data_IF_900917406661
#
_entry.id   IF_900917406661
#
_cell.length_a   1.000
_cell.length_b   1.000
_cell.length_c   1.000
_cell.angle_alpha   90.00
_cell.angle_beta   90.00
_cell.angle_gamma   90.00
#
_symmetry.space_group_name_H-M   'P 1'
#
loop_
_entity.id
_entity.type
_entity.pdbx_description
1 polymer ?
#
# COMPACT_ATOMS: atom_id res chain seq x y z
N UNK A 1 -2.99 26.65 -8.21
CA UNK A 1 -4.08 25.89 -9.03
C UNK A 1 -3.70 24.79 -9.30
N UNK A 2 -4.83 23.96 -8.88
CA UNK A 2 -5.13 22.42 -8.39
C UNK A 2 -4.81 21.63 -10.08
N UNK A 3 -4.07 20.85 -10.76
CA UNK A 3 -4.02 20.11 -11.46
C UNK A 3 -4.97 19.30 -11.35
N UNK A 4 -5.64 19.08 -12.55
CA UNK A 4 -7.12 17.99 -12.43
C UNK A 4 -5.96 16.64 -13.17
N UNK A 5 -6.51 15.95 -12.01
CA UNK A 5 -6.17 14.65 -12.62
C UNK A 5 -5.99 14.00 -13.86
N UNK A 6 -5.34 13.47 -14.11
CA UNK A 6 -5.60 12.81 -15.95
C UNK A 6 -6.62 11.53 -15.70
N UNK A 7 -7.46 11.43 -16.67
CA UNK A 7 -8.28 10.22 -16.98
C UNK A 7 -8.36 8.95 -15.90
N UNK A 8 -9.00 8.82 -14.71
CA UNK A 8 -9.80 7.73 -14.32
C UNK A 8 -11.01 7.04 -15.21
N UNK A 9 -11.15 5.82 -14.89
CA UNK A 9 -12.15 5.17 -15.63
C UNK A 9 -13.41 6.08 -15.52
N UNK A 10 -14.07 6.44 -16.57
CA UNK A 10 -15.49 7.29 -16.89
C UNK A 10 -16.73 6.78 -15.98
N UNK A 11 -17.40 7.15 -15.72
CA UNK A 11 -18.73 6.85 -14.74
C UNK A 11 -19.23 6.10 -15.53
N UNK A 12 -19.28 5.92 -16.91
CA UNK A 12 -20.15 4.93 -17.72
C UNK A 12 -19.24 3.90 -17.95
N UNK A 13 -18.22 3.91 -18.02
CA UNK A 13 -17.26 2.25 -17.76
C UNK A 13 -17.62 1.61 -16.39
N UNK A 14 -17.25 2.74 -15.42
CA UNK A 14 -18.09 2.06 -14.12
C UNK A 14 -19.31 1.19 -13.81
N UNK A 15 -20.31 2.01 -14.28
CA UNK A 15 -22.00 1.49 -14.20
C UNK A 15 -21.62 0.44 -15.67
N UNK A 16 -21.41 0.13 -16.28
CA UNK A 16 -21.31 -0.79 -17.41
C UNK A 16 -20.36 -2.05 -16.34
N UNK A 17 -19.74 -2.11 -16.47
CA UNK A 17 -18.37 -2.93 -15.17
C UNK A 17 -20.13 -3.62 -14.10
N UNK A 18 -19.71 -2.35 -12.97
CA UNK A 18 -21.10 -2.82 -12.36
C UNK A 18 -22.26 -4.09 -12.70
N UNK A 19 -23.12 -3.30 -13.84
CA UNK A 19 -24.15 -4.47 -14.18
C UNK A 19 -23.47 -5.65 -14.67
N UNK A 20 -22.45 -5.61 -15.06
CA UNK A 20 -21.55 -7.16 -15.70
C UNK A 20 -21.68 -8.14 -14.65
N UNK A 21 -21.11 -7.39 -14.23
CA UNK A 21 -20.66 -8.12 -12.44
C UNK A 21 -22.20 -8.76 -11.81
N UNK A 22 -23.04 -8.11 -11.46
CA UNK A 22 -24.04 -7.90 -11.09
C UNK A 22 -25.11 -8.58 -11.87
N UNK A 23 -24.54 -9.39 -13.15
CA UNK A 23 -25.28 -10.31 -14.56
C UNK A 23 -24.25 -11.41 -14.35
N UNK A 24 -22.83 -11.50 -13.54
CA UNK A 24 -22.35 -12.84 -13.38
C UNK A 24 -22.25 -13.38 -12.18
N UNK A 25 -22.38 -12.60 -11.02
CA UNK A 25 -21.58 -13.18 -10.08
C UNK A 25 -23.59 -13.86 -9.28
N UNK A 26 -25.05 -13.64 -9.49
CA UNK A 26 -26.06 -13.74 -9.02
C UNK A 26 -26.51 -13.62 -7.36
N UNK A 27 -26.91 -14.36 -6.83
CA UNK A 27 -27.11 -13.78 -5.15
C UNK A 27 -26.25 -14.18 -4.63
N UNK A 28 -25.89 -13.58 -3.26
CA UNK A 28 -24.79 -13.77 -2.60
C UNK A 28 -23.41 -12.47 -2.92
N UNK A 29 -23.50 -11.68 -3.68
CA UNK A 29 -22.73 -10.87 -3.94
C UNK A 29 -23.02 -9.40 -4.15
N UNK A 30 -23.07 -8.60 -3.28
CA UNK A 30 -23.21 -6.78 -3.48
C UNK A 30 -21.91 -6.00 -4.37
N UNK A 31 -22.46 -5.20 -5.32
CA UNK A 31 -21.55 -4.59 -6.34
C UNK A 31 -21.97 -3.14 -6.14
N UNK A 32 -20.73 -2.12 -6.01
CA UNK A 32 -20.87 -0.56 -5.31
C UNK A 32 -19.56 0.10 -6.29
N UNK A 33 -20.65 0.64 -6.64
CA UNK A 33 -19.06 1.82 -7.70
C UNK A 33 -18.45 2.50 -6.74
N UNK A 34 -17.13 2.60 -6.26
CA UNK A 34 -16.61 3.89 -5.48
C UNK A 34 -15.62 4.18 -6.17
N UNK A 35 -15.48 5.02 -7.20
CA UNK A 35 -14.38 5.52 -8.33
C UNK A 35 -13.28 5.91 -7.35
N UNK A 36 -12.14 5.56 -8.37
CA UNK A 36 -11.74 4.90 -9.77
C UNK A 36 -12.51 3.45 -9.58
N UNK A 37 -12.95 2.99 -8.58
CA UNK A 37 -13.16 1.15 -8.39
C UNK A 37 -15.05 0.90 -8.58
N UNK A 38 -14.45 -0.57 -8.82
CA UNK A 38 -15.79 -1.35 -8.74
C UNK A 38 -15.51 -2.06 -7.48
N UNK A 39 -16.42 -2.28 -6.58
CA UNK A 39 -16.29 -2.74 -5.15
C UNK A 39 -17.19 -4.36 -5.46
N UNK A 40 -16.50 -5.06 -5.27
CA UNK A 40 -17.70 -6.33 -5.07
C UNK A 40 -17.26 -6.99 -3.60
N UNK A 41 -18.14 -7.52 -2.93
CA UNK A 41 -17.89 -8.40 -1.83
C UNK A 41 -19.27 -9.27 -1.41
N UNK A 42 -19.01 -10.32 -0.47
CA UNK A 42 -19.50 -11.16 -0.23
C UNK A 42 -20.13 -11.54 1.04
N UNK A 43 -20.57 -10.35 1.95
CA UNK A 43 -20.65 -9.79 2.99
C UNK A 43 -22.42 -9.19 2.56
N UNK A 44 -23.34 -8.80 3.50
CA UNK A 44 -24.84 -8.26 3.28
C UNK A 44 -24.53 -7.07 2.59
N UNK A 45 -25.81 -6.23 1.45
CA UNK A 45 -25.20 -5.00 1.22
C UNK A 45 -24.98 -3.78 1.76
N UNK A 46 -25.85 -3.56 3.19
CA UNK A 46 -24.92 -2.57 3.44
C UNK A 46 -23.95 -2.70 4.20
N UNK A 47 -23.14 -3.78 4.66
CA UNK A 47 -21.97 -4.02 5.11
C UNK A 47 -20.64 -3.41 4.06
N UNK A 48 -21.25 -4.45 2.39
CA UNK A 48 -20.37 -3.61 1.43
C UNK A 48 -19.77 -2.11 1.15
N UNK A 49 -20.99 -1.62 0.91
CA UNK A 49 -21.51 -0.13 1.16
C UNK A 49 -20.66 0.42 1.91
N UNK A 50 -20.94 0.00 3.13
CA UNK A 50 -20.07 0.82 4.62
C UNK A 50 -18.61 0.50 4.25
N UNK A 51 -17.87 -0.24 3.60
CA UNK A 51 -16.48 -0.64 3.41
C UNK A 51 -16.19 0.25 2.13
N UNK A 52 -16.85 0.10 1.37
CA UNK A 52 -16.74 0.93 0.31
C UNK A 52 -17.13 2.56 0.37
N UNK A 53 -17.80 3.47 0.80
CA UNK A 53 -18.16 4.14 1.38
C UNK A 53 -17.00 5.08 2.16
N UNK A 54 -16.55 4.03 3.04
CA UNK A 54 -16.29 4.27 4.20
C UNK A 54 -14.72 4.12 4.44
N UNK A 55 -14.39 2.84 4.68
CA UNK A 55 -12.48 2.98 5.07
C UNK A 55 -12.06 2.89 3.43
N UNK A 56 -12.54 2.89 2.55
CA UNK A 56 -11.58 2.73 0.96
C UNK A 56 -11.74 3.98 0.71
N UNK A 57 -12.74 4.69 0.95
CA UNK A 57 -13.68 6.09 0.28
C UNK A 57 -12.32 7.01 0.94
N UNK A 58 -11.92 6.77 2.31
CA UNK A 58 -11.41 7.47 3.59
C UNK A 58 -9.42 7.32 2.92
N UNK A 59 -9.18 6.00 2.76
CA UNK A 59 -8.14 5.82 2.38
C UNK A 59 -6.92 6.24 1.05
N UNK A 60 -8.38 6.09 -0.19
CA UNK A 60 -7.80 6.80 -1.21
C UNK A 60 -7.91 8.25 -1.30
N UNK A 61 -8.86 8.94 -0.65
CA UNK A 61 -8.81 10.20 0.21
C UNK A 61 -7.50 10.56 0.24
N UNK A 62 -7.17 10.31 0.93
CA UNK A 62 -5.88 10.63 1.80
C UNK A 62 -4.55 10.39 1.14
N UNK A 63 -4.74 9.26 0.52
CA UNK A 63 -3.47 8.74 0.13
C UNK A 63 -3.24 9.39 -1.58
N UNK A 64 -4.23 10.01 -1.89
CA UNK A 64 -4.40 11.15 -3.46
C UNK A 64 -3.93 12.45 -2.69
N UNK A 65 -4.33 12.49 -1.63
CA UNK A 65 -3.90 14.36 -1.23
C UNK A 65 -2.45 14.56 -0.52
N UNK A 66 -2.04 12.87 -0.19
CA UNK A 66 -0.41 13.21 0.70
C UNK A 66 0.72 12.86 -0.89
N UNK A 67 -0.10 11.92 -1.67
CA UNK A 67 1.34 11.59 -2.79
C UNK A 67 0.74 11.59 -4.32
N UNK A 68 -0.30 10.84 -4.38
CA UNK A 68 -0.64 11.00 -5.59
C UNK A 68 -1.50 11.66 -6.48
N UNK A 69 -0.73 12.35 -7.65
CA UNK A 69 -0.99 12.81 -8.84
C UNK A 69 -2.00 12.73 -9.52
N UNK A 70 -1.93 11.17 -10.00
CA UNK A 70 -2.47 10.26 -10.57
C UNK A 70 -3.84 9.08 -10.30
N UNK A 71 -4.93 9.37 -10.92
CA UNK A 71 -4.89 7.69 -10.18
C UNK A 71 -4.82 6.44 -11.27
N UNK A 72 -5.00 5.19 -11.06
CA UNK A 72 -4.98 4.34 -11.68
C UNK A 72 -5.89 4.92 -13.04
N UNK A 73 -5.17 4.39 -14.18
CA UNK A 73 -6.11 4.95 -15.41
C UNK A 73 -7.23 3.34 -15.79
N UNK A 74 -6.48 2.44 -15.20
CA UNK A 74 -7.55 0.80 -15.47
C UNK A 74 -8.68 0.97 -14.54
N UNK A 75 -9.56 0.30 -15.25
CA UNK A 75 -10.71 0.56 -14.16
C UNK A 75 -10.30 -1.13 -13.21
N UNK A 76 -10.05 -0.95 -11.93
CA UNK A 76 -9.85 -1.95 -10.93
C UNK A 76 -10.93 -2.17 -10.42
N UNK A 77 -10.84 -3.84 -9.84
CA UNK A 77 -11.74 -4.33 -8.79
C UNK A 77 -11.80 -4.42 -7.72
N UNK A 78 -12.37 -4.46 -6.76
CA UNK A 78 -11.97 -4.45 -5.27
C UNK A 78 -12.84 -5.81 -4.85
N UNK A 79 -12.70 -6.92 -4.84
CA UNK A 79 -12.94 -7.94 -4.44
C UNK A 79 -13.19 -8.32 -2.68
N UNK A 80 -13.65 -8.01 -1.69
CA UNK A 80 -13.82 -8.06 -0.23
C UNK A 80 -14.72 -9.50 -0.13
N UNK A 81 -13.75 -10.24 0.33
CA UNK A 81 -14.19 -11.06 0.88
C UNK A 81 -14.05 -11.66 2.41
N UNK A 82 -15.02 -12.00 3.09
CA UNK A 82 -15.53 -11.65 4.37
C UNK A 82 -14.11 -13.08 5.20
N UNK A 83 -13.90 -13.68 5.01
CA UNK A 83 -13.40 -14.58 5.24
C UNK A 83 -12.50 -15.52 4.13
N UNK A 84 -11.03 -16.24 5.01
CA UNK A 84 -10.01 -16.76 4.09
C UNK A 84 -10.93 -17.65 2.86
N UNK A 85 -12.04 -18.79 3.65
CA UNK A 85 -12.42 -19.54 2.79
C UNK A 85 -12.93 -19.27 1.72
N UNK A 86 -13.89 -17.77 1.58
CA UNK A 86 -14.63 -17.59 0.08
C UNK A 86 -13.34 -16.44 -0.22
N UNK A 87 -12.21 -16.00 0.37
CA UNK A 87 -11.00 -15.33 -0.29
C UNK A 87 -10.76 -16.85 -1.27
N UNK A 88 -10.16 -17.35 -0.88
CA UNK A 88 -9.42 -18.39 -1.36
C UNK A 88 -10.39 -19.38 -2.72
N UNK A 89 -11.73 -19.45 -2.65
CA UNK A 89 -12.48 -19.99 -3.29
C UNK A 89 -12.98 -19.45 -4.22
N UNK A 90 -12.85 -17.94 -4.09
CA UNK A 90 -13.43 -16.21 -4.89
C UNK A 90 -11.74 -16.28 -5.66
N UNK A 91 -10.74 -16.14 -5.17
CA UNK A 91 -9.61 -16.33 -6.24
C UNK A 91 -9.77 -17.82 -7.69
N UNK A 92 -9.86 -18.87 -6.79
CA UNK A 92 -9.89 -19.73 -8.05
C UNK A 92 -10.71 -19.34 -9.34
N UNK A 93 -12.05 -19.42 -8.22
CA UNK A 93 -12.78 -19.71 -9.18
C UNK A 93 -13.20 -18.46 -10.17
N UNK A 94 -12.42 -16.67 -9.84
CA UNK A 94 -12.76 -15.57 -10.80
C UNK A 94 -11.59 -15.56 -11.41
N UNK A 95 -10.44 -15.60 -10.75
CA UNK A 95 -9.00 -15.37 -11.34
C UNK A 95 -8.04 -16.74 -11.60
N UNK A 96 -8.86 -17.43 -11.65
CA UNK A 96 -8.21 -19.01 -11.64
C UNK A 96 -6.43 -19.26 -10.62
N UNK A 97 -6.72 -18.08 -9.90
CA UNK A 97 -5.20 -17.94 -9.28
C UNK A 97 -5.38 -18.86 -7.65
N UNK A 98 -4.34 -19.23 -6.78
CA UNK A 98 -3.86 -20.09 -5.78
C UNK A 98 -2.91 -19.06 -5.05
N UNK A 99 -3.73 -18.21 -4.18
CA UNK A 99 -2.81 -17.50 -3.19
C UNK A 99 -2.32 -17.92 -2.61
N UNK A 100 -0.81 -17.94 -2.22
CA UNK A 100 -0.13 -17.95 -1.36
C UNK A 100 -0.49 -17.43 0.07
N UNK A 101 -0.35 -16.37 -0.09
CA UNK A 101 -1.18 -15.15 1.25
C UNK A 101 -2.39 -15.45 1.18
N UNK A 102 -2.43 -15.59 3.06
CA UNK A 102 -4.06 -15.56 3.64
C UNK A 102 -4.67 -14.32 3.36
N UNK A 103 -4.06 -13.38 3.35
CA UNK A 103 -4.98 -11.77 3.44
C UNK A 103 -5.61 -10.84 2.23
N UNK A 104 -4.47 -10.95 1.03
CA UNK A 104 -5.44 -10.58 -0.11
C UNK A 104 -3.81 -9.99 -0.99
N UNK A 105 -4.11 -9.05 -1.92
CA UNK A 105 -3.05 -8.56 -2.85
C UNK A 105 -3.66 -7.96 -4.15
N UNK A 106 -2.71 -7.37 -4.59
CA UNK A 106 -3.43 -6.72 -5.85
C UNK A 106 -2.60 -7.29 -7.03
N UNK A 107 -3.21 -7.76 -8.07
CA UNK A 107 -3.15 -8.00 -9.12
C UNK A 107 -3.33 -7.12 -10.53
N UNK A 108 -1.92 -6.83 -10.63
CA UNK A 108 -1.57 -5.92 -12.02
C UNK A 108 -2.54 -6.48 -13.53
N UNK A 109 -2.16 -7.62 -13.05
CA UNK A 109 -2.98 -8.64 -14.73
C UNK A 109 -4.08 -8.39 -14.65
N UNK A 110 -5.08 -9.15 -13.68
CA UNK A 110 -6.44 -9.09 -13.40
C UNK A 110 -7.11 -7.56 -13.29
N UNK A 111 -6.60 -6.72 -13.11
CA UNK A 111 -6.86 -5.25 -12.57
C UNK A 111 -7.63 -5.46 -11.39
N UNK A 112 -7.50 -6.19 -10.32
CA UNK A 112 -8.10 -6.23 -8.95
C UNK A 112 -7.25 -6.66 -8.01
N UNK A 113 -7.62 -6.06 -6.54
CA UNK A 113 -7.46 -6.43 -5.38
C UNK A 113 -8.27 -7.20 -4.81
N UNK A 114 -7.65 -8.95 -4.54
CA UNK A 114 -8.53 -9.29 -4.18
C UNK A 114 -8.00 -10.07 -2.69
N UNK A 115 -9.20 -9.51 -1.98
CA UNK A 115 -9.07 -9.51 -0.32
C UNK A 115 -9.46 -10.20 0.66
N UNK A 116 -8.94 -10.75 1.45
CA UNK A 116 -9.96 -11.16 2.85
C UNK A 116 -9.59 -10.41 3.68
N UNK A 117 -10.53 -9.73 4.08
CA UNK A 117 -11.31 -8.73 4.60
C UNK A 117 -11.51 -8.95 6.54
N UNK A 118 -11.56 -10.41 6.45
CA UNK A 118 -11.75 -11.34 7.86
C UNK A 118 -11.14 -10.30 8.71
N UNK A 119 -9.56 -10.09 8.57
CA UNK A 119 -8.75 -10.51 9.55
C UNK A 119 -8.61 -8.45 10.49
N UNK A 120 -9.20 -8.02 9.00
CA UNK A 120 -9.49 -6.18 9.50
C UNK A 120 -9.15 -5.82 8.08
N UNK A 121 -9.34 -4.21 8.32
CA UNK A 121 -8.75 -3.77 7.06
C UNK A 121 -7.26 -2.83 6.64
N UNK A 122 -6.65 -3.27 7.45
CA UNK A 122 -5.19 -3.13 7.16
C UNK A 122 -4.71 -3.30 6.26
N UNK A 123 -5.22 -4.84 5.73
CA UNK A 123 -4.31 -5.35 4.65
C UNK A 123 -5.14 -4.67 3.04
N UNK A 124 -6.21 -4.31 3.34
CA UNK A 124 -6.94 -3.67 2.15
C UNK A 124 -5.94 -1.38 1.95
N UNK A 125 -5.69 -1.33 3.55
CA UNK A 125 -5.27 0.15 3.08
C UNK A 125 -3.77 -0.08 2.26
N UNK A 126 -3.22 -1.11 2.39
CA UNK A 126 -1.68 -1.53 1.98
C UNK A 126 -2.15 -1.86 0.30
N UNK A 127 -3.42 -2.60 -0.01
CA UNK A 127 -3.19 -3.04 -1.30
C UNK A 127 -3.70 -1.50 -1.94
N UNK A 128 -4.86 -0.82 -1.43
CA UNK A 128 -4.53 0.22 -2.09
C UNK A 128 -3.52 1.22 -2.64
N UNK A 129 -2.46 1.20 -1.99
CA UNK A 129 -1.04 1.79 -2.09
C UNK A 129 -1.16 1.60 -3.87
N UNK A 130 -0.64 -0.14 -4.11
CA UNK A 130 0.01 -0.50 -5.11
C UNK A 130 -0.62 0.15 -6.67
N UNK A 131 -1.99 0.05 -6.79
CA UNK A 131 -2.47 0.66 -8.08
C UNK A 131 -1.70 2.22 -8.19
N UNK A 132 -2.11 3.18 -7.31
CA UNK A 132 -1.53 4.53 -7.50
C UNK A 132 0.18 4.48 -7.54
N UNK A 133 1.01 3.68 -7.12
CA UNK A 133 2.15 3.60 -7.32
C UNK A 133 2.55 3.31 -8.86
N UNK A 134 1.87 1.95 -9.33
CA UNK A 134 2.15 1.73 -10.84
C UNK A 134 1.40 2.83 -11.64
N UNK A 135 0.61 3.76 -11.31
CA UNK A 135 0.13 5.33 -11.89
C UNK A 135 1.13 6.26 -11.85
N UNK A 136 1.76 6.74 -10.88
CA UNK A 136 2.69 7.08 -10.46
C UNK A 136 4.11 7.41 -10.65
N UNK A 137 4.25 5.75 -10.19
CA UNK A 137 5.76 5.36 -10.36
C UNK A 137 6.26 4.13 -10.87
N UNK A 138 5.82 3.69 -11.64
CA UNK A 138 5.99 2.44 -12.59
C UNK A 138 6.92 2.21 -12.55
N UNK A 139 8.33 2.76 -12.83
CA UNK A 139 9.81 2.14 -11.90
C UNK A 139 10.24 1.49 -11.01
N UNK A 140 9.00 2.50 -9.69
CA UNK A 140 10.08 2.60 -8.58
C UNK A 140 9.76 1.27 -8.36
N UNK A 141 11.14 1.12 -7.50
CA UNK A 141 11.85 0.20 -6.71
C UNK A 141 10.76 -0.70 -5.48
N UNK A 142 11.37 -2.11 -5.62
CA UNK A 142 10.18 -2.73 -4.21
C UNK A 142 10.15 -2.09 -2.89
N UNK A 143 11.57 -1.93 -2.71
CA UNK A 143 11.73 -1.07 -1.44
C UNK A 143 10.69 -0.16 -0.97
N UNK A 144 10.11 1.00 -1.90
CA UNK A 144 9.67 2.19 -1.90
C UNK A 144 7.92 1.73 -1.68
N UNK A 145 7.56 0.82 -3.28
CA UNK A 145 6.38 0.75 -3.18
C UNK A 145 6.10 -0.02 -1.73
N UNK A 146 6.50 -1.41 -1.20
CA UNK A 146 5.82 -2.16 -0.27
C UNK A 146 6.59 -1.20 0.89
N UNK A 147 6.90 -0.33 1.33
CA UNK A 147 7.46 0.52 2.13
C UNK A 147 6.45 1.20 2.61
N UNK A 148 6.02 2.13 1.23
CA UNK A 148 4.84 3.36 1.31
C UNK A 148 3.53 2.50 1.75
N UNK A 149 3.26 1.24 1.06
CA UNK A 149 1.71 0.67 1.25
C UNK A 149 1.72 -0.44 2.77
N UNK A 150 3.09 -0.25 3.26
CA UNK A 150 3.24 -1.43 4.43
C UNK A 150 2.68 -0.16 5.71
N UNK A 151 3.57 1.11 5.05
CA UNK A 151 3.49 1.97 6.69
C UNK A 151 1.64 2.10 6.82
N UNK A 152 0.90 2.29 5.77
CA UNK A 152 -0.68 2.23 5.77
C UNK A 152 -1.61 1.08 6.13
N UNK A 153 -0.95 -0.16 6.98
CA UNK A 153 -1.30 -1.17 7.52
C UNK A 153 -1.74 -1.07 8.85
N UNK A 154 -1.38 -0.09 9.62
CA UNK A 154 -2.00 0.88 10.51
C UNK A 154 -2.27 2.27 10.38
N UNK A 155 -3.61 2.65 9.74
CA UNK A 155 -3.62 4.24 9.41
C UNK A 155 -4.51 4.78 10.29
N UNK A 156 -4.27 5.93 11.06
CA UNK A 156 -5.41 7.14 11.12
C UNK A 156 -5.06 8.54 10.32
N UNK A 157 -5.94 9.39 10.76
CA UNK A 157 -5.79 10.34 10.37
C UNK A 157 -5.45 11.43 11.44
N UNK A 158 -4.06 12.20 10.57
CA UNK A 158 -4.02 13.54 11.78
C UNK A 158 -4.05 14.68 11.03
N UNK A 159 -4.99 15.70 11.33
CA UNK A 159 -4.76 16.84 10.41
C UNK A 159 -5.81 17.11 9.40
N UNK A 160 -6.25 16.23 8.71
CA UNK A 160 -6.21 15.71 7.21
C UNK A 160 -5.38 15.05 6.51
N UNK A 161 -4.50 14.63 6.90
CA UNK A 161 -3.51 13.43 6.47
C UNK A 161 -3.17 12.56 6.88
N UNK A 162 -2.86 11.34 5.97
CA UNK A 162 -2.98 9.58 6.97
C UNK A 162 -1.58 9.35 6.78
N UNK A 163 -1.53 9.27 8.39
CA UNK A 163 -0.34 8.49 9.34
C UNK A 163 -0.25 7.26 9.73
N UNK A 164 0.65 6.53 9.09
CA UNK A 164 0.93 5.22 9.66
C UNK A 164 1.54 5.27 11.00
N UNK A 165 0.84 4.28 11.69
CA UNK A 165 1.35 4.32 13.11
C UNK A 165 2.36 3.08 13.26
N UNK A 166 3.07 3.03 14.43
CA UNK A 166 3.84 1.45 14.82
C UNK A 166 2.90 0.67 14.23
N UNK A 167 3.21 -0.84 14.04
CA UNK A 167 2.48 -2.36 14.07
C UNK A 167 3.38 -3.11 14.32
N UNK A 168 2.62 -4.57 14.56
CA UNK A 168 3.43 -5.66 14.06
C UNK A 168 4.84 -5.88 13.63
N UNK A 169 4.91 -5.43 12.98
CA UNK A 169 6.60 -5.54 12.24
C UNK A 169 7.39 -4.46 13.23
N UNK A 170 7.36 -3.69 13.82
CA UNK A 170 8.43 -3.78 15.00
C UNK A 170 9.20 -4.33 16.03
N UNK A 171 8.36 -5.26 16.66
CA UNK A 171 9.26 -6.13 17.33
C UNK A 171 10.44 -6.67 15.95
N UNK A 172 10.28 -7.18 15.01
CA UNK A 172 11.08 -8.11 14.35
C UNK A 172 12.14 -7.07 14.00
N UNK A 173 11.96 -6.02 13.26
CA UNK A 173 13.06 -5.05 13.10
C UNK A 173 14.01 -4.74 14.05
N UNK A 174 13.54 -4.70 15.51
CA UNK A 174 14.06 -4.25 16.60
C UNK A 174 14.73 -5.35 17.39
N UNK A 175 14.58 -6.87 16.69
CA UNK A 175 15.18 -8.03 16.87
C UNK A 175 16.74 -8.07 16.02
N UNK A 176 16.27 -7.49 14.67
CA UNK A 176 17.62 -7.77 13.60
C UNK A 176 18.64 -6.43 13.94
N UNK A 177 18.13 -5.64 14.03
CA UNK A 177 19.21 -4.14 14.56
C UNK A 177 20.14 -4.75 15.70
N UNK A 178 19.84 -5.35 17.11
CA UNK A 178 20.12 -5.79 18.09
C UNK A 178 20.88 -6.70 17.69
N UNK A 179 20.73 -7.61 17.05
CA UNK A 179 21.09 -8.82 16.63
C UNK A 179 22.08 -8.51 15.23
N UNK A 180 22.10 -7.52 15.29
CA UNK A 180 23.24 -6.81 13.70
C UNK A 180 22.80 -7.70 12.53
N UNK A 181 21.69 -8.65 12.11
CA UNK A 181 21.67 -9.16 10.86
C UNK A 181 20.92 -8.54 10.27
N UNK A 182 20.28 -7.40 10.29
CA UNK A 182 19.54 -5.72 9.61
C UNK A 182 20.76 -5.73 8.61
N UNK A 183 20.82 -5.53 7.26
CA UNK A 183 21.77 -4.69 6.56
C UNK A 183 21.86 -3.48 6.12
N UNK A 184 22.71 -2.87 5.51
CA UNK A 184 22.70 -1.18 5.43
C UNK A 184 21.44 -1.14 4.95
N UNK A 185 21.29 0.78 4.75
CA UNK A 185 20.05 1.19 3.94
C UNK A 185 20.35 1.16 2.69
N UNK A 186 21.70 1.22 2.27
CA UNK A 186 22.32 0.97 1.16
C UNK A 186 21.71 -0.57 0.55
N UNK A 187 22.21 -1.29 1.27
CA UNK A 187 21.88 -2.65 0.75
C UNK A 187 19.84 -2.51 0.23
N UNK A 188 19.16 -2.33 1.08
CA UNK A 188 18.00 -2.08 1.30
C UNK A 188 17.59 -1.45 -0.43
N UNK A 189 17.96 -0.16 -0.28
CA UNK A 189 17.87 0.66 -1.60
C UNK A 189 17.75 -0.04 -2.94
N UNK A 190 19.06 -0.84 -2.95
CA UNK A 190 19.66 -1.67 -4.28
C UNK A 190 18.85 -2.89 -4.34
N UNK A 191 17.88 -3.63 -3.73
CA UNK A 191 17.41 -4.43 -3.92
C UNK A 191 16.54 -4.57 -4.98
N UNK A 192 16.68 -5.74 -5.73
CA UNK A 192 16.22 -5.90 -6.86
C UNK A 192 14.75 -6.28 -6.79
N UNK A 193 13.53 -6.35 -7.62
CA UNK A 193 12.27 -7.04 -7.06
C UNK A 193 12.57 -8.72 -6.39
N UNK A 194 12.83 -9.49 -7.18
CA UNK A 194 12.85 -11.20 -5.97
C UNK A 194 13.87 -10.58 -4.86
N UNK A 195 15.17 -9.47 -4.87
CA UNK A 195 16.27 -9.79 -3.56
C UNK A 195 15.30 -8.82 -2.56
N UNK A 196 13.96 -7.97 -2.82
CA UNK A 196 13.23 -7.60 -1.93
C UNK A 196 12.26 -8.79 -1.33
N UNK A 197 12.06 -9.62 -1.49
CA UNK A 197 10.69 -10.62 -1.22
C UNK A 197 11.27 -11.81 -1.15
N UNK A 198 12.90 -12.08 -1.41
CA UNK A 198 13.44 -13.36 -1.02
C UNK A 198 14.87 -13.22 -0.02
N UNK A 199 14.53 -12.06 0.65
CA UNK A 199 15.82 -11.05 1.61
C UNK A 199 15.72 -11.53 2.83
N UNK A 200 17.11 -12.51 2.61
CA UNK A 200 17.25 -13.05 4.49
C UNK A 200 16.72 -11.63 5.75
N UNK A 201 15.92 -11.13 5.76
CA UNK A 201 16.12 -10.18 6.56
C UNK A 201 14.56 -9.63 6.18
N UNK A 202 13.72 -8.76 7.53
CA UNK A 202 12.46 -8.24 7.38
C UNK A 202 12.51 -6.87 6.29
N UNK A 203 12.52 -6.74 4.75
CA UNK A 203 12.54 -5.82 3.80
C UNK A 203 11.43 -4.93 4.27
N UNK A 204 10.04 -5.73 4.02
CA UNK A 204 8.38 -5.03 4.50
C UNK A 204 9.24 -4.12 5.50
N UNK A 205 9.35 -4.37 7.09
CA UNK A 205 9.87 -4.23 8.70
C UNK A 205 10.48 -3.22 8.15
N UNK A 206 11.77 -3.20 7.77
CA UNK A 206 13.09 -2.21 7.40
C UNK A 206 12.28 -0.74 6.56
N UNK A 207 11.60 -1.13 5.06
CA UNK A 207 11.55 0.09 4.50
C UNK A 207 10.09 0.75 5.32
N UNK A 208 9.31 -0.49 5.63
CA UNK A 208 7.85 0.85 6.32
C UNK A 208 8.98 1.05 7.80
N UNK A 209 9.32 1.51 8.46
CA UNK A 209 10.41 2.61 9.44
C UNK A 209 11.10 3.25 8.99
N UNK A 210 11.74 2.79 7.90
CA UNK A 210 12.37 4.15 7.06
C UNK A 210 11.60 5.22 6.98
N UNK A 211 10.60 5.11 6.21
CA UNK A 211 9.39 5.73 5.97
C UNK A 211 8.99 6.36 6.81
N UNK A 212 8.19 5.61 7.70
CA UNK A 212 7.63 5.93 9.07
C UNK A 212 8.93 7.37 9.49
N UNK A 213 10.09 6.81 9.72
CA UNK A 213 11.20 8.04 10.50
C UNK A 213 10.65 8.98 9.33
N UNK A 214 10.86 9.39 8.23
CA UNK A 214 10.38 10.22 7.15
C UNK A 214 9.11 11.26 7.78
N UNK A 215 8.28 10.38 8.00
CA UNK A 215 6.99 10.89 8.39
C UNK A 215 6.93 11.71 9.72
N UNK A 216 7.74 11.18 10.98
CA UNK A 216 7.86 11.39 11.97
C UNK A 216 8.45 12.45 12.04
N UNK A 217 9.47 12.83 10.95
CA UNK A 217 10.47 14.48 10.40
C UNK A 217 9.64 14.94 9.82
N UNK A 218 8.27 14.97 9.12
CA UNK A 218 7.40 15.80 8.29
C UNK A 218 7.76 15.64 7.00
N UNK A 219 8.80 14.64 6.59
CA UNK A 219 9.92 14.67 5.39
C UNK A 219 9.47 13.69 4.51
N UNK A 220 8.23 13.15 4.48
CA UNK A 220 8.19 11.93 3.74
C UNK A 220 7.43 12.18 2.72
N UNK A 221 6.58 13.76 2.49
CA UNK A 221 6.01 14.01 0.80
C UNK A 221 6.78 14.53 0.18
N UNK A 222 8.05 15.59 0.65
CA UNK A 222 9.33 16.56 -0.17
C UNK A 222 9.51 15.00 -0.32
N UNK A 223 10.08 13.92 0.10
CA UNK A 223 11.03 13.11 -0.23
C UNK A 223 10.38 12.20 -1.48
N UNK A 224 8.77 11.57 -1.17
CA UNK A 224 8.20 11.49 -2.24
C UNK A 224 7.94 12.08 -3.44
N UNK A 225 7.68 13.06 -3.58
CA UNK A 225 7.91 14.43 -4.48
C UNK A 225 9.42 14.70 -5.08
N UNK A 226 10.00 14.22 -4.69
CA UNK A 226 11.61 14.23 -5.11
C UNK A 226 12.19 13.03 -5.83
N UNK A 227 11.65 12.13 -4.93
CA UNK A 227 12.26 10.10 -5.80
C UNK A 227 10.82 10.21 -6.75
N UNK A 228 10.19 10.60 -7.26
CA UNK A 228 9.10 10.03 -7.89
C UNK A 228 9.56 10.86 -9.26
N UNK A 229 10.21 12.49 -8.61
CA UNK A 229 11.02 13.06 -10.35
C UNK A 229 12.26 12.84 -10.73
N UNK A 230 12.57 12.31 -9.80
CA UNK A 230 13.93 11.39 -10.03
C UNK A 230 14.39 10.46 -11.76
N UNK A 231 14.90 10.64 -12.44
CA UNK A 231 14.66 10.08 -13.49
C UNK A 231 16.09 9.54 -13.36
N UNK A 232 17.23 9.58 -12.89
CA UNK A 232 18.64 8.88 -12.32
C UNK A 232 18.79 8.22 -11.54
N UNK A 233 18.11 8.48 -10.58
CA UNK A 233 18.43 7.56 -9.53
C UNK A 233 17.19 6.44 -9.11
N UNK A 234 16.86 5.89 -9.80
CA UNK A 234 15.47 4.83 -9.22
C UNK A 234 16.07 4.03 -7.76
N UNK A 235 17.02 4.56 -7.12
CA UNK A 235 17.04 3.71 -5.68
C UNK A 235 16.56 4.59 -4.89
N UNK A 236 16.37 5.54 -4.99
CA UNK A 236 15.88 7.22 -3.69
C UNK A 236 16.96 6.99 -2.75
N UNK A 237 18.27 6.96 -3.18
CA UNK A 237 19.32 7.64 -2.28
C UNK A 237 19.32 8.86 -2.48
N UNK A 238 19.53 9.45 -3.72
CA UNK A 238 20.24 10.72 -3.90
C UNK A 238 18.63 11.92 -2.75
N UNK A 239 17.39 11.31 -3.38
CA UNK A 239 16.58 12.03 -2.62
C UNK A 239 16.36 11.58 -1.34
N UNK A 240 16.92 10.70 -0.97
CA UNK A 240 16.54 10.57 0.75
C UNK A 240 18.01 11.53 1.49
N UNK A 241 19.06 11.48 0.52
CA UNK A 241 20.16 12.45 1.65
C UNK A 241 19.79 13.74 1.44
N UNK A 242 19.03 13.63 0.28
CA UNK A 242 18.85 15.79 0.17
C UNK A 242 17.96 16.21 1.14
N UNK A 243 16.60 14.94 1.41
CA UNK A 243 16.01 15.27 2.35
C UNK A 243 16.49 15.46 3.82
N UNK A 244 17.13 14.34 3.76
CA UNK A 244 18.06 14.24 5.12
C UNK A 244 18.85 15.35 5.72
N UNK A 245 19.32 15.78 4.68
CA UNK A 245 21.03 16.77 4.85
C UNK A 245 22.02 16.34 5.54
N UNK A 246 22.64 14.70 5.23
CA UNK A 246 23.36 13.99 5.43
C UNK A 246 23.29 12.67 4.77
N UNK A 247 24.63 12.12 4.61
CA UNK A 247 25.02 10.87 3.83
C UNK A 247 23.90 9.19 5.18
N UNK A 248 23.41 8.59 3.84
CA UNK A 248 23.35 7.42 4.06
C UNK A 248 24.31 6.98 5.50
N UNK A 249 25.23 6.71 5.55
CA UNK A 249 26.30 6.13 6.39
C UNK A 249 26.32 7.08 8.04
N UNK A 250 25.84 8.48 7.63
CA UNK A 250 25.82 9.14 8.83
C UNK A 250 24.41 9.07 9.57
N UNK A 251 23.41 8.84 8.59
CA UNK A 251 21.87 8.49 8.87
C UNK A 251 22.24 7.61 10.04
N UNK A 252 22.16 6.51 9.08
CA UNK A 252 22.05 4.64 9.65
C UNK A 252 21.69 4.86 11.28
N UNK A 253 23.27 5.05 12.04
CA UNK A 253 23.25 4.90 13.20
C UNK A 253 22.24 5.57 13.79
N UNK A 254 21.90 6.24 13.60
CA UNK A 254 20.98 7.39 14.05
C UNK A 254 19.76 6.91 14.63
N UNK A 255 19.32 6.68 13.10
CA UNK A 255 18.02 5.74 12.62
C UNK A 255 17.40 4.48 13.29
N UNK A 256 18.82 3.44 13.10
CA UNK A 256 18.77 2.74 13.95
C UNK A 256 18.54 2.41 15.83
N UNK A 257 19.11 3.89 16.24
CA UNK A 257 19.27 4.21 17.71
C UNK A 257 17.42 4.39 17.67
N UNK A 258 17.20 5.27 17.35
CA UNK A 258 15.30 5.81 16.88
C UNK A 258 14.25 4.38 16.53
N UNK A 259 15.35 3.85 15.91
CA UNK A 259 13.91 2.23 15.65
C UNK A 259 14.00 1.67 16.98
N UNK A 260 14.76 1.39 17.14
CA UNK A 260 14.83 0.70 18.51
C UNK A 260 14.21 1.52 20.05
N UNK A 261 14.21 2.10 19.85
CA UNK A 261 13.89 3.74 21.56
C UNK A 261 12.18 3.50 20.91
N UNK A 262 11.87 3.85 19.51
CA UNK A 262 10.45 3.96 18.96
C UNK A 262 9.38 3.20 19.94
N UNK A 263 8.46 3.38 20.70
CA UNK A 263 7.48 2.50 21.51
C UNK A 263 6.45 1.96 20.49
N UNK A 264 6.49 0.55 20.46
CA UNK A 264 5.14 0.23 19.94
C UNK A 264 4.01 0.71 20.64
N UNK A 265 2.67 0.02 19.97
CA UNK A 265 1.69 0.28 20.71
C UNK A 265 1.30 -1.21 21.38
N UNK A 266 1.80 -1.58 22.54
CA UNK A 266 1.47 -3.10 23.07
C UNK A 266 -0.28 -2.97 23.44
N UNK A 267 -0.90 -2.81 22.43
CA UNK A 267 -2.40 -3.13 22.36
C UNK A 267 -3.14 -4.00 21.55
#
# INVERSE_FOLDING_TARGET
>A
MSATAAAEPKAEALAERKAALEKKLGKGFTVVVEPPFVVVGDEGPARVKQRATGFLRWTVTLIEKDFFTKRPEKLIEVWLFKNEKTYRKGAKQFFDDTPDTPYGYYSSEDDALIMNIGPGAGTLSHELVHPYIEANFPAGPSWFNEGLASLYERPVEKKGHIIGLPNWRLPNLKREIRAKTLPSIRTLLKTSHDGFYEASYDSYAYARYLLLYLQEQGKLRDFYTAFVADTKDLTGQAALEAILGETLETFEPKWRKWAVALQGDNR
#
